data_IF_722829609862
#
_entry.id   IF_722829609862
#
_cell.length_a   1.000
_cell.length_b   1.000
_cell.length_c   1.000
_cell.angle_alpha   90.00
_cell.angle_beta   90.00
_cell.angle_gamma   90.00
#
_symmetry.space_group_name_H-M   'P 1'
#
loop_
_entity.id
_entity.type
_entity.pdbx_description
1 polymer ?
#
# COMPACT_ATOMS: atom_id res chain seq x y z
N UNK A 1 -22.07 -6.82 0.99
CA UNK A 1 -22.21 -7.74 0.53
C UNK A 1 -21.38 -9.07 0.58
N UNK A 2 -22.08 -10.35 0.92
CA UNK A 2 -21.36 -10.94 1.10
C UNK A 2 -20.26 -11.49 0.18
N UNK A 3 -19.50 -12.99 0.18
CA UNK A 3 -18.57 -13.48 -0.86
C UNK A 3 -20.10 -13.52 -2.17
N UNK A 4 -19.05 -13.58 -3.27
CA UNK A 4 -20.15 -13.58 -4.46
C UNK A 4 -19.78 -15.22 -4.51
N UNK A 5 -20.63 -15.83 -5.62
CA UNK A 5 -20.66 -17.14 -5.93
C UNK A 5 -18.71 -17.24 -6.41
N UNK A 6 -17.77 -18.55 -6.12
CA UNK A 6 -16.60 -18.21 -6.65
C UNK A 6 -16.97 -18.84 -8.13
N UNK A 7 -15.65 -17.86 -8.70
CA UNK A 7 -15.12 -17.51 -10.44
C UNK A 7 -15.47 -19.13 -10.47
N UNK A 8 -15.97 -19.30 -11.65
CA UNK A 8 -16.09 -20.62 -12.51
C UNK A 8 -15.67 -20.41 -13.83
N UNK A 9 -14.02 -20.96 -14.01
CA UNK A 9 -13.68 -20.80 -15.21
C UNK A 9 -14.10 -21.63 -15.87
N UNK A 10 -13.89 -21.61 -17.62
CA UNK A 10 -14.49 -22.38 -18.96
C UNK A 10 -13.28 -22.59 -19.42
N UNK A 11 -12.75 -23.33 -19.93
CA UNK A 11 -11.66 -24.23 -20.90
C UNK A 11 -10.93 -23.27 -21.88
N UNK A 12 -11.26 -22.81 -22.17
CA UNK A 12 -11.02 -20.98 -23.02
C UNK A 12 -10.77 -20.03 -22.44
N UNK A 13 -11.29 -20.18 -20.80
CA UNK A 13 -10.67 -19.06 -20.14
C UNK A 13 -8.43 -18.95 -19.74
N UNK A 14 -8.10 -20.50 -19.72
CA UNK A 14 -7.24 -21.18 -19.62
C UNK A 14 -5.84 -20.23 -20.18
N UNK A 15 -4.81 -20.04 -19.58
CA UNK A 15 -3.97 -19.20 -20.49
C UNK A 15 -2.87 -20.00 -20.53
N UNK A 16 -2.45 -21.21 -21.75
CA UNK A 16 -1.50 -21.95 -22.38
C UNK A 16 0.24 -21.66 -21.49
N UNK A 17 0.59 -22.27 -21.35
CA UNK A 17 2.16 -21.80 -20.95
C UNK A 17 3.24 -21.09 -21.81
N UNK A 18 2.51 -21.84 -23.05
CA UNK A 18 3.63 -20.74 -23.84
C UNK A 18 3.11 -19.56 -24.06
N UNK A 19 1.74 -18.71 -23.56
CA UNK A 19 1.24 -17.63 -23.90
C UNK A 19 2.25 -16.71 -23.17
N UNK A 20 2.34 -15.30 -24.33
CA UNK A 20 3.63 -14.30 -23.51
C UNK A 20 3.25 -13.82 -21.99
N UNK A 21 1.87 -13.89 -21.90
CA UNK A 21 1.24 -13.46 -20.51
C UNK A 21 2.16 -14.45 -19.47
N UNK A 22 1.93 -15.94 -19.78
CA UNK A 22 2.61 -16.98 -18.75
C UNK A 22 3.93 -16.74 -18.81
N UNK A 23 4.85 -16.61 -19.50
CA UNK A 23 6.13 -15.96 -20.26
C UNK A 23 6.50 -14.70 -18.70
N UNK A 24 5.50 -13.86 -19.06
CA UNK A 24 5.99 -12.69 -18.30
C UNK A 24 5.42 -12.93 -16.97
N UNK A 25 4.67 -13.18 -16.31
CA UNK A 25 4.43 -13.53 -14.82
C UNK A 25 5.46 -14.82 -14.52
N UNK A 26 6.08 -15.85 -15.00
CA UNK A 26 7.22 -16.55 -14.70
C UNK A 26 8.46 -15.79 -14.44
N UNK A 27 8.88 -14.58 -15.67
CA UNK A 27 9.86 -14.15 -15.38
C UNK A 27 9.71 -13.33 -14.02
N UNK A 28 9.20 -12.59 -13.91
CA UNK A 28 8.45 -11.70 -12.42
C UNK A 28 8.33 -11.89 -11.78
N UNK A 29 7.96 -13.65 -11.12
CA UNK A 29 8.19 -14.00 -10.15
C UNK A 29 9.22 -14.73 -10.27
N UNK A 30 9.90 -14.92 -10.68
CA UNK A 30 11.62 -15.34 -10.92
C UNK A 30 11.08 -17.24 -10.68
N UNK A 31 10.27 -17.55 -11.63
CA UNK A 31 9.97 -18.85 -11.99
C UNK A 31 10.75 -19.31 -12.95
N UNK A 32 10.82 -21.28 -12.88
CA UNK A 32 11.44 -21.64 -13.95
C UNK A 32 10.01 -21.72 -14.98
N UNK A 33 10.44 -21.24 -16.73
CA UNK A 33 9.57 -21.93 -17.27
C UNK A 33 10.00 -22.69 -18.16
N UNK A 34 8.78 -23.86 -17.71
CA UNK A 34 8.96 -24.97 -18.61
C UNK A 34 7.73 -25.62 -18.98
N UNK A 35 7.26 -25.55 -20.35
CA UNK A 35 6.15 -26.06 -20.79
C UNK A 35 6.22 -27.12 -21.60
N UNK A 36 6.98 -28.10 -20.41
CA UNK A 36 7.12 -29.49 -21.42
C UNK A 36 6.13 -30.50 -20.10
N UNK A 37 6.13 -29.98 -19.39
CA UNK A 37 5.07 -31.15 -18.28
C UNK A 37 3.74 -30.19 -18.72
N UNK A 38 3.28 -28.61 -18.58
CA UNK A 38 1.78 -28.37 -18.72
C UNK A 38 1.77 -27.55 -19.76
N UNK A 39 1.92 -28.33 -21.19
CA UNK A 39 1.77 -27.34 -22.05
C UNK A 39 0.68 -26.15 -22.29
N UNK A 40 -0.83 -26.69 -21.78
CA UNK A 40 -1.70 -25.96 -21.65
C UNK A 40 -2.65 -25.18 -21.07
N UNK A 41 -1.36 -25.48 -19.74
CA UNK A 41 -1.86 -24.73 -18.56
C UNK A 41 -0.68 -23.38 -18.24
N UNK A 42 -0.97 -22.11 -17.36
CA UNK A 42 0.16 -21.99 -16.68
C UNK A 42 -0.26 -21.78 -15.35
N UNK A 43 0.65 -22.43 -14.54
CA UNK A 43 0.93 -22.00 -13.20
C UNK A 43 1.49 -21.48 -12.58
N UNK A 44 0.91 -20.58 -11.41
CA UNK A 44 2.28 -19.48 -10.63
C UNK A 44 1.96 -20.10 -9.17
N UNK A 45 3.13 -19.96 -8.64
CA UNK A 45 3.33 -19.50 -7.42
C UNK A 45 3.70 -18.33 -6.88
N UNK A 46 2.88 -17.80 -5.61
CA UNK A 46 3.53 -16.45 -5.53
C UNK A 46 3.56 -16.65 -3.68
N UNK A 47 4.21 -15.93 -3.29
CA UNK A 47 4.90 -15.79 -1.92
C UNK A 47 4.80 -14.41 -1.13
N UNK A 48 3.64 -14.38 -0.12
CA UNK A 48 3.96 -12.63 0.33
C UNK A 48 4.75 -12.63 1.75
N UNK A 49 5.23 -11.41 2.01
CA UNK A 49 6.51 -11.22 3.16
C UNK A 49 5.99 -11.97 4.23
N UNK A 50 4.59 -11.55 4.43
CA UNK A 50 4.41 -12.37 6.47
C UNK A 50 3.81 -13.83 5.67
N UNK A 51 4.82 -14.76 4.95
CA UNK A 51 5.06 -15.99 4.99
C UNK A 51 3.56 -16.74 4.56
N UNK A 52 2.64 -16.03 4.13
CA UNK A 52 1.02 -16.44 2.78
C UNK A 52 1.70 -16.51 1.89
N UNK A 53 0.94 -17.27 1.11
CA UNK A 53 1.57 -17.83 -0.30
C UNK A 53 0.36 -18.46 -1.05
N UNK A 54 0.17 -17.69 -2.29
CA UNK A 54 -1.15 -18.89 -3.37
C UNK A 54 -0.15 -19.38 -4.51
N UNK A 55 -0.80 -20.33 -4.51
CA UNK A 55 -0.77 -21.45 -5.57
C UNK A 55 -2.18 -21.17 -6.38
N UNK A 56 -1.87 -21.22 -8.04
CA UNK A 56 -2.65 -21.23 -8.80
C UNK A 56 -2.73 -21.58 -10.45
N UNK A 57 -3.76 -21.16 -11.49
CA UNK A 57 -3.77 -21.13 -12.27
C UNK A 57 -3.59 -19.42 -13.38
N UNK A 58 -2.96 -19.48 -13.98
CA UNK A 58 -3.25 -17.59 -14.69
C UNK A 58 -3.98 -17.91 -15.79
N UNK A 59 -5.65 -17.17 -15.92
CA UNK A 59 -6.48 -17.33 -16.07
C UNK A 59 -6.97 -16.26 -17.06
N UNK A 60 -7.31 -15.93 -18.24
CA UNK A 60 -7.30 -14.22 -19.07
C UNK A 60 -8.73 -14.90 -18.85
N UNK A 61 -10.11 -13.64 -18.99
CA UNK A 61 -10.86 -13.26 -19.01
C UNK A 61 -11.12 -11.75 -19.48
N UNK A 62 -12.42 -11.29 -19.82
CA UNK A 62 -13.11 -10.02 -20.04
C UNK A 62 -12.99 -9.15 -18.65
N UNK A 63 -12.64 -7.89 -18.22
CA UNK A 63 -13.23 -6.87 -17.60
C UNK A 63 -14.25 -5.73 -17.99
N UNK A 64 -14.31 -5.40 -16.62
CA UNK A 64 -15.70 -4.42 -17.15
C UNK A 64 -14.81 -3.37 -16.07
N UNK A 65 -14.38 -2.29 -16.67
CA UNK A 65 -13.31 -0.80 -16.33
C UNK A 65 -14.53 0.11 -15.94
N UNK A 66 -14.60 0.78 -15.27
CA UNK A 66 -15.36 2.51 -14.85
C UNK A 66 -15.46 3.07 -15.63
N UNK A 67 -14.14 2.87 -16.88
CA UNK A 67 -13.79 4.63 -17.84
C UNK A 67 -14.62 4.38 -18.91
N UNK A 68 -14.92 3.13 -19.52
CA UNK A 68 -15.97 2.87 -20.36
C UNK A 68 -16.32 1.60 -20.56
N UNK A 69 -17.72 1.32 -20.59
CA UNK A 69 -18.29 -0.34 -20.60
C UNK A 69 -17.96 -0.87 -21.86
N UNK A 70 -17.76 0.10 -22.96
CA UNK A 70 -17.66 -0.57 -24.05
C UNK A 70 -16.34 -1.58 -24.06
N UNK A 71 -15.23 -1.09 -23.95
CA UNK A 71 -14.01 -1.73 -23.94
C UNK A 71 -13.82 -2.59 -22.86
N UNK A 72 -14.22 -3.78 -22.68
CA UNK A 72 -13.87 -5.27 -22.06
C UNK A 72 -12.27 -5.43 -22.35
N UNK A 73 -11.63 -5.25 -21.70
CA UNK A 73 -9.70 -5.45 -22.07
C UNK A 73 -9.81 -7.00 -21.18
N UNK A 74 -9.29 -8.15 -22.11
CA UNK A 74 -9.11 -9.31 -21.96
C UNK A 74 -7.98 -9.48 -21.23
N UNK A 75 -7.94 -9.40 -19.83
CA UNK A 75 -6.92 -9.48 -18.77
C UNK A 75 -6.22 -10.69 -17.86
N UNK A 76 -5.21 -11.28 -17.79
CA UNK A 76 -4.67 -12.27 -17.21
C UNK A 76 -4.66 -11.98 -15.67
N UNK A 77 -5.33 -12.86 -14.91
CA UNK A 77 -4.78 -12.60 -13.66
C UNK A 77 -5.15 -14.21 -13.10
N UNK A 78 -3.88 -14.03 -11.89
CA UNK A 78 -4.14 -15.54 -11.69
C UNK A 78 -5.65 -16.34 -10.36
N UNK A 79 -6.58 -17.51 -10.55
CA UNK A 79 -7.18 -17.93 -10.29
C UNK A 79 -6.43 -19.09 -8.98
N UNK A 80 -6.01 -18.91 -7.63
CA UNK A 80 -5.74 -19.20 -6.61
C UNK A 80 -6.52 -20.63 -6.25
N UNK A 81 -6.04 -21.28 -5.83
CA UNK A 81 -7.13 -22.47 -5.39
C UNK A 81 -6.17 -23.03 -4.65
N UNK A 82 -5.11 -22.99 -3.95
CA UNK A 82 -4.74 -23.28 -3.12
C UNK A 82 -3.78 -22.16 -1.86
N UNK A 83 -4.18 -21.83 -0.80
CA UNK A 83 -3.91 -20.64 -0.15
C UNK A 83 -3.12 -21.16 1.70
N UNK A 84 -1.57 -21.29 1.27
CA UNK A 84 -0.75 -21.40 2.42
C UNK A 84 -0.50 -20.05 3.49
N UNK A 85 -0.41 -20.63 4.90
CA UNK A 85 -0.42 -19.15 5.67
C UNK A 85 -1.56 -18.42 6.04
N UNK A 86 -1.45 -17.46 6.74
CA UNK A 86 -2.79 -16.79 7.91
C UNK A 86 -3.42 -18.13 8.69
N UNK A 87 -2.85 -18.66 9.64
CA UNK A 87 -3.33 -19.34 10.76
C UNK A 87 -4.37 -19.02 12.11
N UNK A 88 -4.61 -17.58 11.76
CA UNK A 88 -5.81 -16.55 12.33
C UNK A 88 -6.98 -16.96 11.32
N UNK A 89 -6.78 -16.98 9.69
CA UNK A 89 -8.27 -16.45 9.18
C UNK A 89 -9.39 -17.57 9.35
N UNK A 90 -9.32 -18.08 10.55
CA UNK A 90 -10.26 -18.69 11.05
C UNK A 90 -11.19 -17.54 11.94
N UNK A 91 -11.94 -16.56 11.02
CA UNK A 91 -13.00 -15.40 11.67
C UNK A 91 -13.27 -14.77 10.86
N UNK A 92 -12.15 -13.85 10.35
CA UNK A 92 -12.64 -12.54 9.73
C UNK A 92 -13.10 -12.73 8.22
N UNK A 93 -14.28 -12.86 8.10
CA UNK A 93 -14.97 -12.53 6.54
C UNK A 93 -14.31 -11.40 5.79
N UNK A 94 -13.70 -11.77 4.83
CA UNK A 94 -12.98 -10.86 4.02
C UNK A 94 -14.11 -10.72 2.74
N UNK A 95 -14.38 -9.24 2.93
CA UNK A 95 -15.47 -9.27 1.84
C UNK A 95 -15.33 -9.42 0.40
N UNK A 96 -14.05 -9.53 0.30
CA UNK A 96 -13.52 -9.23 -1.46
C UNK A 96 -13.24 -10.74 -1.88
N UNK A 97 -13.59 -11.17 -3.00
CA UNK A 97 -12.89 -12.46 -3.30
C UNK A 97 -11.81 -12.23 -4.31
N UNK A 98 -10.97 -11.63 -3.62
CA UNK A 98 -9.73 -11.66 -4.04
C UNK A 98 -8.67 -10.48 -4.09
N UNK A 99 -7.16 -10.46 -4.36
CA UNK A 99 -6.75 -9.43 -4.09
C UNK A 99 -6.39 -8.49 -5.31
N UNK A 100 -6.64 -7.06 -5.58
CA UNK A 100 -5.51 -6.45 -7.02
C UNK A 100 -4.20 -6.51 -6.48
N UNK A 101 -3.55 -6.99 -7.05
CA UNK A 101 -1.99 -6.92 -7.10
C UNK A 101 -1.29 -6.04 -7.97
N UNK A 102 -1.09 -4.69 -7.36
CA UNK A 102 -0.12 -4.14 -8.68
C UNK A 102 1.79 -3.79 -8.07
N UNK A 103 2.29 -4.80 -9.26
CA UNK A 103 4.14 -5.21 -8.67
C UNK A 103 4.15 -4.31 -9.88
N UNK A 104 5.14 -4.07 -10.09
CA UNK A 104 6.39 -3.77 -10.96
C UNK A 104 6.90 -4.65 -12.07
N UNK A 105 6.04 -6.10 -12.50
CA UNK A 105 6.30 -6.68 -13.01
C UNK A 105 5.47 -6.34 -14.29
N UNK A 106 6.16 -7.20 -15.48
CA UNK A 106 5.70 -7.07 -16.59
C UNK A 106 3.99 -7.51 -17.22
N UNK A 107 3.94 -8.51 -16.43
CA UNK A 107 2.42 -9.11 -16.54
C UNK A 107 1.53 -8.10 -15.52
N UNK A 108 1.74 -7.46 -14.80
CA UNK A 108 1.03 -6.75 -14.13
C UNK A 108 -0.33 -6.04 -14.92
N UNK A 109 -1.22 -5.80 -13.97
CA UNK A 109 -2.39 -5.01 -14.64
C UNK A 109 -2.71 -4.12 -15.76
N UNK A 110 -1.35 -2.89 -15.32
CA UNK A 110 -1.28 -1.70 -15.78
C UNK A 110 -0.30 -2.14 -16.46
N UNK A 111 0.55 -2.60 -16.57
CA UNK A 111 1.53 -3.54 -18.14
C UNK A 111 0.42 -3.58 -19.32
N UNK A 112 -0.93 -4.64 -18.79
CA UNK A 112 -1.55 -5.27 -19.60
C UNK A 112 -2.60 -4.54 -20.65
N UNK A 113 -2.67 -2.99 -19.08
CA UNK A 113 -3.70 -2.36 -19.73
C UNK A 113 -3.12 -1.53 -20.95
N UNK A 114 -1.55 -1.05 -20.84
CA UNK A 114 -0.62 -0.68 -21.22
C UNK A 114 -0.81 -0.88 -22.62
N UNK A 115 -0.43 -2.63 -22.93
CA UNK A 115 -0.29 -3.34 -24.40
C UNK A 115 -1.43 -3.70 -24.89
N UNK A 116 -2.50 -3.62 -24.34
CA UNK A 116 -4.03 -3.44 -24.82
C UNK A 116 -4.05 -2.18 -25.87
N UNK A 117 -3.75 -0.93 -24.96
CA UNK A 117 -3.62 0.21 -26.32
C UNK A 117 -5.10 1.08 -25.05
N UNK A 118 -5.61 1.00 -23.78
CA UNK A 118 -6.36 0.94 -22.90
C UNK A 118 -5.95 2.13 -22.21
N UNK A 119 -4.53 2.29 -21.89
CA UNK A 119 -4.15 3.39 -21.49
C UNK A 119 -3.12 3.81 -21.92
N UNK A 120 -2.47 5.16 -22.14
CA UNK A 120 -1.23 5.52 -22.74
C UNK A 120 0.28 5.43 -22.43
N UNK A 121 -0.04 5.57 -20.80
CA UNK A 121 1.19 5.46 -20.02
C UNK A 121 1.25 4.39 -18.99
N UNK A 122 2.12 3.39 -18.54
CA UNK A 122 2.35 3.02 -17.49
C UNK A 122 2.76 3.45 -16.31
N UNK A 123 1.26 4.09 -15.85
CA UNK A 123 1.01 4.75 -14.85
C UNK A 123 0.08 4.15 -14.22
N UNK A 124 0.39 4.44 -12.13
CA UNK A 124 -0.92 4.26 -12.11
C UNK A 124 -0.79 5.48 -10.63
N UNK A 125 -2.16 5.21 -9.80
CA UNK A 125 -1.99 5.90 -8.53
C UNK A 125 -3.16 5.78 -7.72
N UNK A 126 -3.02 6.15 -6.55
CA UNK A 126 -4.15 5.72 -5.93
C UNK A 126 -3.92 6.39 -4.42
N UNK A 127 -5.51 6.99 -4.23
CA UNK A 127 -5.59 8.23 -2.81
C UNK A 127 -6.73 7.25 -1.50
N UNK A 128 -6.34 6.94 -0.68
CA UNK A 128 -6.92 6.20 0.83
C UNK A 128 -7.72 7.62 1.27
N UNK A 129 -9.27 7.69 1.41
CA UNK A 129 -9.66 8.04 2.27
C UNK A 129 -9.73 7.99 3.87
N UNK A 130 -9.25 8.68 4.67
CA UNK A 130 -9.17 8.58 6.45
C UNK A 130 -10.87 7.80 6.86
N UNK A 131 -11.79 8.39 6.36
CA UNK A 131 -13.22 7.73 6.21
C UNK A 131 -13.60 6.85 5.93
N UNK A 132 -12.69 6.09 4.84
CA UNK A 132 -13.11 4.67 3.90
C UNK A 132 -13.78 5.92 2.73
N UNK A 133 -13.67 4.87 1.58
CA UNK A 133 -13.26 5.37 0.28
C UNK A 133 -12.05 5.94 -0.25
N UNK A 134 -11.87 6.52 -1.41
CA UNK A 134 -10.80 6.99 -2.37
C UNK A 134 -10.91 6.86 -3.32
N UNK A 135 -10.06 6.57 -4.25
CA UNK A 135 -9.62 6.43 -5.49
C UNK A 135 -8.55 5.78 -5.93
N UNK A 136 -8.59 4.92 -7.41
CA UNK A 136 -7.28 3.91 -8.02
C UNK A 136 -7.59 5.22 -9.70
N UNK A 137 -6.48 4.89 -9.89
CA UNK A 137 -6.75 4.99 -11.05
C UNK A 137 -5.03 4.84 -12.08
N UNK A 138 -5.48 4.60 -13.51
CA UNK A 138 -4.08 4.20 -14.44
C UNK A 138 -4.33 4.94 -15.64
N UNK A 139 -3.25 5.35 -16.08
CA UNK A 139 -2.44 6.58 -17.06
C UNK A 139 -2.16 7.57 -16.47
N UNK A 140 -1.42 7.99 -18.02
CA UNK A 140 -0.88 9.49 -16.77
C UNK A 140 -1.80 10.94 -16.45
N UNK A 141 -3.04 10.44 -17.51
CA UNK A 141 -3.44 11.69 -17.64
C UNK A 141 -4.21 12.63 -15.84
N UNK A 142 -3.96 10.97 -15.47
CA UNK A 142 -4.81 11.95 -13.82
C UNK A 142 -3.55 12.12 -12.94
N UNK A 143 -2.40 12.40 -13.34
CA UNK A 143 -1.38 13.02 -12.35
C UNK A 143 -1.47 14.52 -12.36
N UNK A 144 -1.34 14.94 -11.10
CA UNK A 144 -1.25 16.07 -10.96
C UNK A 144 -0.42 16.87 -11.50
N UNK A 145 -0.09 18.15 -12.48
CA UNK A 145 0.81 18.87 -12.57
C UNK A 145 1.73 19.51 -12.14
N UNK A 146 1.45 19.77 -11.00
CA UNK A 146 2.13 20.55 -10.02
C UNK A 146 2.00 20.47 -8.53
N UNK A 147 2.60 20.65 -7.31
CA UNK A 147 2.26 20.05 -6.01
C UNK A 147 2.92 18.62 -5.61
N UNK A 148 3.41 17.34 -6.58
CA UNK A 148 3.89 16.54 -6.31
C UNK A 148 5.63 16.34 -6.44
N UNK A 149 5.89 15.37 -4.88
CA UNK A 149 6.90 15.20 -4.73
C UNK A 149 7.37 14.05 -5.23
N UNK A 150 8.41 14.08 -5.96
CA UNK A 150 9.08 12.58 -6.83
C UNK A 150 10.20 12.51 -5.84
N UNK A 151 10.82 10.90 -5.94
CA UNK A 151 11.68 9.98 -5.98
C UNK A 151 11.78 8.81 -6.67
N UNK A 152 12.95 8.66 -7.10
CA UNK A 152 13.45 7.43 -7.34
C UNK A 152 12.97 6.02 -7.15
N UNK A 153 12.29 5.57 -8.36
CA UNK A 153 12.12 4.32 -7.47
C UNK A 153 13.62 3.02 -7.09
N UNK A 154 13.67 2.63 -5.80
CA UNK A 154 15.01 1.70 -5.80
C UNK A 154 14.72 0.38 -6.34
N UNK A 155 15.55 -0.04 -6.88
CA UNK A 155 15.42 -1.61 -7.75
C UNK A 155 15.72 -2.50 -6.86
N UNK A 156 16.47 -2.48 -5.74
CA UNK A 156 17.13 -3.19 -4.47
C UNK A 156 16.07 -4.24 -3.70
N UNK A 157 14.55 -3.98 -3.91
CA UNK A 157 13.59 -4.54 -3.24
C UNK A 157 12.43 -5.75 -4.12
N UNK A 158 12.93 -6.12 -5.39
CA UNK A 158 12.35 -7.15 -6.27
C UNK A 158 11.45 -6.04 -6.90
N UNK A 159 9.98 -6.86 -6.88
CA UNK A 159 8.47 -6.28 -7.95
C UNK A 159 8.05 -5.25 -6.95
N UNK A 160 8.20 -5.25 -5.51
CA UNK A 160 8.09 -4.16 -4.79
C UNK A 160 7.94 -2.63 -5.21
N UNK A 161 7.20 -1.76 -4.74
CA UNK A 161 7.07 -0.35 -5.09
C UNK A 161 8.28 0.54 -3.49
N UNK A 162 9.62 0.47 -3.90
CA UNK A 162 10.34 1.10 -2.63
C UNK A 162 10.73 2.43 -3.69
N UNK A 163 10.49 3.85 -2.80
CA UNK A 163 11.10 4.83 -2.63
C UNK A 163 12.90 4.75 -2.12
N UNK A 164 13.38 3.64 -2.05
CA UNK A 164 14.82 3.55 -1.24
C UNK A 164 15.13 3.58 0.22
N UNK A 165 15.57 4.01 0.88
CA UNK A 165 16.08 4.39 2.14
C UNK A 165 15.48 5.75 2.64
N UNK A 166 14.99 5.59 3.66
CA UNK A 166 14.39 7.30 4.41
C UNK A 166 15.11 7.07 5.70
N UNK A 167 15.06 8.20 6.42
CA UNK A 167 15.04 8.56 7.91
C UNK A 167 13.61 8.79 8.39
N UNK A 168 13.45 8.62 9.86
CA UNK A 168 11.86 8.79 10.19
C UNK A 168 12.38 9.73 11.54
N UNK A 169 11.55 10.94 11.37
CA UNK A 169 11.85 11.72 12.59
C UNK A 169 10.31 12.05 12.97
N UNK A 170 10.14 12.12 14.07
CA UNK A 170 9.16 13.12 14.80
C UNK A 170 9.73 14.49 15.25
N UNK A 171 8.22 15.40 15.38
CA UNK A 171 8.42 16.57 15.45
C UNK A 171 9.80 17.20 15.56
N UNK A 172 10.35 17.37 13.86
CA UNK A 172 11.22 18.02 13.45
C UNK A 172 11.92 18.73 13.29
N UNK A 173 10.78 20.11 14.24
CA UNK A 173 11.23 21.17 14.89
C UNK A 173 11.88 20.81 16.42
N UNK A 174 11.62 19.78 16.99
CA UNK A 174 12.90 19.71 17.96
C UNK A 174 13.33 18.39 17.80
N UNK A 175 13.71 17.97 16.53
CA UNK A 175 14.88 17.13 16.31
C UNK A 175 14.32 15.32 17.05
N UNK A 176 13.55 14.50 17.05
CA UNK A 176 13.95 13.61 17.52
C UNK A 176 14.04 12.38 16.59
N UNK A 177 15.31 12.25 16.22
CA UNK A 177 15.77 11.23 15.47
C UNK A 177 14.90 9.97 16.05
N UNK A 178 13.53 9.43 15.33
CA UNK A 178 13.23 7.90 15.54
C UNK A 178 14.17 6.68 14.86
N UNK A 179 14.76 6.75 13.35
CA UNK A 179 15.70 5.95 12.65
C UNK A 179 17.25 6.43 12.70
N UNK A 180 18.18 5.59 13.68
CA UNK A 180 19.07 6.15 13.45
C UNK A 180 20.30 6.42 12.36
N UNK A 181 19.74 5.35 11.71
CA UNK A 181 20.24 5.29 10.16
C UNK A 181 19.30 4.91 9.01
N UNK A 182 19.42 5.32 7.57
CA UNK A 182 18.52 5.51 6.72
C UNK A 182 17.66 4.16 6.63
N UNK A 183 16.71 3.80 6.73
CA UNK A 183 16.12 2.45 6.56
C UNK A 183 15.56 2.31 5.19
N UNK A 184 15.76 1.00 4.63
CA UNK A 184 15.06 0.52 3.35
C UNK A 184 13.47 0.90 3.91
N UNK A 185 12.40 1.30 2.69
CA UNK A 185 11.30 1.27 3.18
C UNK A 185 10.64 0.75 1.54
N UNK A 186 9.23 0.36 2.10
CA UNK A 186 8.85 0.08 0.75
C UNK A 186 7.40 0.74 0.93
N UNK A 187 6.38 1.10 -0.42
CA UNK A 187 5.06 1.39 -0.18
C UNK A 187 3.80 0.15 -0.48
N UNK A 188 3.37 -0.36 0.75
CA UNK A 188 2.22 -1.11 0.32
C UNK A 188 0.82 -0.83 0.98
N UNK A 189 -0.18 -0.69 0.50
CA UNK A 189 -1.29 -0.62 0.21
C UNK A 189 -2.36 -1.92 0.99
N UNK A 190 -1.23 -3.23 0.76
CA UNK A 190 -2.21 -4.34 0.95
C UNK A 190 -2.42 -4.48 2.77
N UNK A 191 -0.62 -3.63 3.41
CA UNK A 191 -1.31 -3.44 4.64
C UNK A 191 -2.09 -2.50 5.42
N UNK A 192 -2.97 -2.76 6.32
CA UNK A 192 -3.55 -1.38 7.20
C UNK A 192 -2.65 -0.62 7.73
N UNK A 193 -1.37 -0.99 8.34
CA UNK A 193 -0.54 -0.20 9.09
C UNK A 193 0.71 -0.28 8.62
N UNK A 194 1.22 0.75 8.60
CA UNK A 194 2.96 0.95 9.03
C UNK A 194 3.77 0.14 9.74
N UNK A 195 4.52 -0.93 9.19
CA UNK A 195 5.23 -1.70 10.08
C UNK A 195 7.08 -1.27 10.46
N UNK A 196 8.04 -0.56 11.26
CA UNK A 196 9.11 -0.23 10.85
C UNK A 196 9.94 -1.59 11.65
N UNK A 197 11.10 -1.77 11.60
CA UNK A 197 12.28 -2.23 11.82
C UNK A 197 12.59 -2.00 13.78
N UNK A 198 12.30 -3.06 14.89
CA UNK A 198 11.96 -3.66 16.21
C UNK A 198 12.74 -2.05 17.14
N UNK A 199 14.19 -1.59 16.56
CA UNK A 199 15.02 -0.80 17.44
C UNK A 199 13.86 0.70 16.59
N UNK A 200 14.03 1.40 15.31
CA UNK A 200 13.19 2.06 15.19
C UNK A 200 11.77 2.25 16.03
N UNK A 201 10.69 1.04 16.18
CA UNK A 201 9.49 0.75 17.11
C UNK A 201 10.29 1.52 18.54
N UNK A 202 10.86 0.84 18.73
CA UNK A 202 11.17 0.98 20.73
C UNK A 202 11.39 2.69 20.59
N UNK A 203 12.22 3.00 19.65
CA UNK A 203 12.70 4.70 19.60
C UNK A 203 11.23 5.58 19.45
N UNK A 204 10.26 5.23 18.97
CA UNK A 204 9.09 5.97 18.15
C UNK A 204 8.31 6.01 19.41
N UNK A 205 8.41 4.73 20.17
CA UNK A 205 7.15 4.65 21.59
C UNK A 205 8.23 5.43 22.36
N UNK A 206 9.15 5.60 22.73
CA UNK A 206 10.06 6.27 23.61
C UNK A 206 9.64 7.54 22.89
N UNK A 207 10.23 8.12 21.85
CA UNK A 207 9.94 9.74 21.51
C UNK A 207 8.18 10.35 21.46
N UNK A 208 7.69 9.36 21.40
CA UNK A 208 5.87 9.24 21.50
C UNK A 208 5.49 10.06 22.80
N UNK A 209 6.17 9.20 23.62
CA UNK A 209 5.97 9.28 25.62
C UNK A 209 6.47 10.34 25.86
N UNK A 210 7.67 10.65 25.28
CA UNK A 210 8.18 12.14 25.95
C UNK A 210 7.42 13.12 25.54
N UNK A 211 7.55 13.25 24.13
CA UNK A 211 6.03 14.42 23.39
C UNK A 211 4.28 14.66 24.10
N UNK A 212 4.47 13.44 24.79
CA UNK A 212 3.19 13.71 25.07
C UNK A 212 3.35 13.57 26.75
N UNK A 213 4.83 13.73 27.47
CA UNK A 213 4.52 14.32 28.77
C UNK A 213 3.89 15.78 29.18
N UNK A 214 3.12 15.76 30.30
CA UNK A 214 2.25 17.03 30.41
C UNK A 214 1.02 16.76 29.92
N UNK A 215 0.49 16.10 28.68
CA UNK A 215 -0.68 16.03 28.44
C UNK A 215 -1.60 15.06 29.28
N UNK A 216 -3.04 14.71 29.51
CA UNK A 216 -3.62 14.23 30.05
C UNK A 216 -4.05 12.81 29.53
N UNK A 217 -2.97 12.22 28.67
CA UNK A 217 -2.97 10.82 28.32
C UNK A 217 -1.89 9.99 29.24
N UNK A 218 -2.86 8.35 29.26
CA UNK A 218 -2.17 8.31 30.24
C UNK A 218 -1.68 6.49 29.84
N UNK A 219 -0.75 6.05 29.40
CA UNK A 219 -0.60 4.78 28.75
C UNK A 219 -1.05 3.32 29.69
N UNK A 220 -1.60 2.40 28.68
CA UNK A 220 -2.83 1.33 28.93
C UNK A 220 -2.32 0.90 28.00
N UNK A 221 -2.65 -0.70 28.37
CA UNK A 221 -2.86 -1.89 27.61
C UNK A 221 -3.82 -1.90 26.97
N UNK A 222 -3.79 -2.54 25.88
CA UNK A 222 -5.11 -2.91 25.01
C UNK A 222 -4.83 -4.25 24.02
N UNK A 223 -5.66 -4.87 24.27
CA UNK A 223 -6.16 -6.74 23.13
C UNK A 223 -5.76 -6.04 21.63
N UNK A 224 -6.50 -4.78 21.27
CA UNK A 224 -6.17 -4.48 19.85
C UNK A 224 -4.81 -4.38 19.18
N UNK A 225 -4.33 -3.18 20.09
CA UNK A 225 -2.94 -2.46 19.50
C UNK A 225 -2.13 -2.25 21.20
N UNK A 226 -0.53 -2.84 20.49
CA UNK A 226 0.68 -2.93 21.73
C UNK A 226 0.64 -1.33 22.55
N UNK A 227 0.48 -0.38 21.82
CA UNK A 227 0.97 1.02 22.18
C UNK A 227 -0.75 2.18 22.41
N UNK A 228 -0.86 2.57 23.70
CA UNK A 228 -1.87 2.67 23.71
C UNK A 228 -2.47 3.78 24.74
N UNK A 229 -3.17 4.99 24.82
CA UNK A 229 -3.00 6.16 25.84
C UNK A 229 -4.41 5.98 26.08
N UNK A 230 -5.12 6.45 27.10
CA UNK A 230 -6.31 6.85 27.44
C UNK A 230 -6.55 7.89 28.68
N UNK A 231 -8.07 8.51 28.44
CA UNK A 231 -7.99 9.94 28.95
C UNK A 231 -9.03 9.21 30.19
N UNK A 232 -9.64 10.29 30.99
CA UNK A 232 -10.73 10.21 31.79
C UNK A 232 -12.20 9.55 31.09
N UNK A 233 -12.15 10.21 29.56
CA UNK A 233 -13.23 10.46 29.01
C UNK A 233 -12.97 9.19 27.35
N UNK A 234 -13.67 8.29 27.42
CA UNK A 234 -13.46 7.59 26.16
C UNK A 234 -13.36 8.79 24.87
N UNK A 235 -12.04 7.95 23.81
CA UNK A 235 -11.79 9.35 23.07
C UNK A 235 -12.93 8.67 21.89
N UNK A 236 -13.69 9.68 21.32
CA UNK A 236 -14.71 9.41 19.85
C UNK A 236 -13.85 9.14 18.69
N UNK A 237 -13.32 10.45 18.32
CA UNK A 237 -12.51 10.20 17.18
C UNK A 237 -11.34 11.07 16.78
N UNK A 238 -9.98 10.70 16.11
CA UNK A 238 -8.88 10.85 16.11
C UNK A 238 -8.65 12.39 16.46
N UNK A 239 -10.22 13.01 15.64
CA UNK A 239 -9.38 14.70 15.51
C UNK A 239 -9.79 15.30 17.53
N UNK A 240 -10.04 14.18 18.04
CA UNK A 240 -10.59 15.19 19.69
C UNK A 240 -9.03 15.03 20.38
N UNK A 241 -8.02 13.93 19.79
CA UNK A 241 -7.01 13.87 20.13
C UNK A 241 -5.48 14.23 19.65
N UNK A 242 -5.51 14.00 18.22
CA UNK A 242 -4.15 14.60 16.89
C UNK A 242 -3.30 15.49 17.34
N UNK A 243 -4.14 16.60 18.15
CA UNK A 243 -3.59 17.95 18.62
C UNK A 243 -2.16 17.79 19.55
N UNK A 244 -2.81 16.66 20.39
CA UNK A 244 -1.42 15.97 21.72
C UNK A 244 -0.20 15.63 21.03
N UNK A 245 -0.48 15.04 19.40
CA UNK A 245 0.72 14.02 18.70
C UNK A 245 1.32 15.07 17.98
N UNK A 246 2.75 14.52 17.58
CA UNK A 246 3.57 15.19 16.88
C UNK A 246 3.45 15.09 15.53
N UNK A 247 3.52 15.79 14.69
CA UNK A 247 3.62 15.00 13.24
C UNK A 247 4.94 14.25 12.56
N UNK A 248 5.51 12.92 12.27
CA UNK A 248 5.88 12.33 11.86
C UNK A 248 6.86 12.85 10.24
N UNK A 249 8.09 12.54 10.28
CA UNK A 249 8.59 12.65 8.83
C UNK A 249 9.76 11.83 8.47
N UNK A 250 9.16 10.95 7.42
CA UNK A 250 9.93 10.16 5.98
C UNK A 250 10.81 11.26 5.53
N UNK A 251 12.04 11.30 5.46
CA UNK A 251 13.22 12.42 4.76
C UNK A 251 13.98 10.73 3.87
N UNK A 252 13.71 11.22 2.12
CA UNK A 252 14.63 10.66 1.41
C UNK A 252 15.59 10.83 0.83
N UNK A 253 17.12 10.43 0.61
CA UNK A 253 17.93 11.18 -0.15
C UNK A 253 18.50 11.88 0.48
N UNK A 254 19.52 12.78 0.01
CA UNK A 254 20.32 13.79 1.04
C UNK A 254 20.43 15.02 0.50
N UNK A 255 20.85 16.25 0.82
CA UNK A 255 21.45 17.42 0.08
C UNK A 255 20.31 18.18 -0.53
N UNK A 256 20.46 18.63 -1.78
CA UNK A 256 19.77 19.21 -2.81
C UNK A 256 18.78 18.17 -3.33
N UNK A 257 18.60 16.41 -3.60
CA UNK A 257 18.11 15.67 -3.76
C UNK A 257 16.79 15.27 -3.10
N UNK A 258 17.12 15.93 -1.59
CA UNK A 258 16.34 15.85 -0.61
C UNK A 258 14.71 15.57 -0.52
N UNK A 259 14.23 14.50 -0.41
CA UNK A 259 12.16 14.92 -0.49
C UNK A 259 11.73 14.21 0.52
N UNK A 260 10.53 15.13 0.74
CA UNK A 260 9.97 14.72 2.66
C UNK A 260 8.99 14.40 2.39
N UNK A 261 8.15 13.58 2.92
CA UNK A 261 6.70 12.95 3.29
C UNK A 261 6.39 12.95 4.63
N UNK A 262 5.79 14.14 5.09
CA UNK A 262 5.33 14.35 6.25
C UNK A 262 4.00 13.38 6.89
N UNK A 263 4.25 12.72 8.02
CA UNK A 263 3.12 11.85 8.29
C UNK A 263 2.25 12.79 9.66
N UNK A 264 0.93 12.82 9.49
CA UNK A 264 0.08 13.75 10.53
C UNK A 264 -0.62 13.03 11.26
N UNK A 265 -0.34 13.24 12.43
CA UNK A 265 -1.28 12.37 13.31
C UNK A 265 -2.17 11.28 13.61
N UNK A 266 -2.97 11.91 12.27
CA UNK A 266 -4.20 10.64 12.25
C UNK A 266 -3.89 10.23 11.06
N UNK A 267 -2.30 9.69 10.61
CA UNK A 267 -1.81 8.77 9.43
C UNK A 267 -1.43 7.53 10.29
N UNK A 268 -0.92 7.76 11.69
CA UNK A 268 -0.33 7.07 12.12
C UNK A 268 -0.65 6.52 13.96
N UNK A 269 -1.52 7.35 14.20
CA UNK A 269 -2.45 6.76 15.85
C UNK A 269 -4.27 6.16 14.97
N UNK A 270 -4.75 5.60 16.18
CA UNK A 270 -6.06 4.90 15.78
C UNK A 270 -6.98 5.19 17.11
N UNK A 271 -8.21 5.42 16.68
CA UNK A 271 -9.11 5.53 17.86
C UNK A 271 -9.82 3.93 17.97
N UNK A 272 -9.13 3.08 18.97
CA UNK A 272 -10.42 1.62 19.81
C UNK A 272 -11.36 2.12 19.72
N UNK A 273 -12.29 0.86 19.76
CA UNK A 273 -13.92 0.62 19.63
C UNK A 273 -13.99 0.98 21.46
N UNK A 274 -13.04 0.75 22.26
CA UNK A 274 -12.85 0.95 23.95
C UNK A 274 -12.98 2.52 23.89
N UNK A 275 -12.41 3.33 23.24
CA UNK A 275 -12.19 4.95 23.23
C UNK A 275 -10.82 5.35 23.97
N UNK A 276 -9.59 3.91 23.06
CA UNK A 276 -8.30 4.47 23.47
C UNK A 276 -7.89 4.78 22.31
N UNK A 277 -6.59 5.31 22.29
CA UNK A 277 -5.63 6.02 21.29
C UNK A 277 -4.70 5.08 21.23
N UNK A 278 -4.13 4.83 20.04
CA UNK A 278 -3.01 3.89 19.81
C UNK A 278 -2.77 4.09 19.17
N UNK A 279 -1.00 3.61 18.83
CA UNK A 279 -0.03 3.54 17.89
C UNK A 279 -0.43 2.93 16.77
N UNK A 280 -0.41 3.33 15.72
CA UNK A 280 -1.14 2.34 13.81
C UNK A 280 0.60 2.37 13.38
N UNK A 281 1.44 2.72 13.76
CA UNK A 281 2.72 2.04 13.43
C UNK A 281 3.38 0.78 14.28
N UNK A 282 3.69 -0.43 13.60
CA UNK A 282 3.96 -1.49 14.09
C UNK A 282 4.92 -1.99 14.68
N UNK A 283 5.48 -3.18 14.95
CA UNK A 283 7.10 -3.99 14.97
C UNK A 283 6.88 -4.81 13.98
N UNK A 284 7.64 -4.38 12.58
CA UNK A 284 8.07 -5.39 11.29
C UNK A 284 8.38 -6.71 12.19
N UNK A 285 9.44 -6.73 12.80
CA UNK A 285 9.93 -7.89 12.90
C UNK A 285 9.40 -8.68 13.91
N UNK A 286 8.01 -8.36 14.11
CA UNK A 286 7.00 -9.77 14.75
C UNK A 286 6.59 -10.15 13.64
N UNK A 287 6.35 -10.24 12.35
CA UNK A 287 5.27 -10.53 10.99
C UNK A 287 7.09 -10.78 9.68
N UNK A 288 8.06 -11.29 10.37
CA UNK A 288 8.66 -11.28 9.44
C UNK A 288 9.49 -10.34 8.88
N UNK A 289 9.76 -9.18 8.77
CA UNK A 289 10.06 -8.11 7.27
C UNK A 289 11.44 -7.46 7.92
N UNK A 290 12.16 -8.75 8.55
CA UNK A 290 13.58 -8.35 9.03
C UNK A 290 14.54 -7.18 8.85
N UNK A 291 15.09 -6.24 8.14
CA UNK A 291 15.14 -5.05 8.05
C UNK A 291 14.96 -3.95 6.64
N UNK A 292 13.34 -4.45 6.42
CA UNK A 292 12.14 -3.93 5.37
C UNK A 292 11.16 -3.20 6.82
N UNK A 293 10.97 -2.19 5.94
CA UNK A 293 10.11 -1.44 6.59
C UNK A 293 8.89 -0.68 5.81
N UNK A 294 7.59 -0.93 5.97
CA UNK A 294 6.56 -1.63 4.99
C UNK A 294 5.37 0.05 5.24
N UNK A 295 5.68 1.22 4.49
CA UNK A 295 5.05 1.80 4.06
C UNK A 295 3.40 2.05 4.21
N UNK A 296 2.57 1.86 5.20
CA UNK A 296 0.89 0.83 5.04
C UNK A 296 0.08 2.06 4.44
N UNK A 297 -1.02 1.52 4.39
CA UNK A 297 -2.57 2.48 4.13
C UNK A 297 -2.71 3.71 4.66
N UNK A 298 -2.06 3.15 6.13
CA UNK A 298 -2.36 4.40 7.62
C UNK A 298 -1.74 5.70 7.14
N UNK A 299 -0.60 5.21 6.53
CA UNK A 299 0.40 6.37 6.39
C UNK A 299 0.32 6.95 4.97
N UNK A 300 -0.31 6.22 3.93
CA UNK A 300 -0.67 6.87 2.69
C UNK A 300 -2.02 7.42 2.16
N UNK A 301 -2.72 7.61 3.73
CA UNK A 301 -3.91 8.10 3.55
C UNK A 301 -3.66 9.58 3.48
N UNK A 302 -5.10 10.46 2.65
CA UNK A 302 -4.99 11.84 2.40
C UNK A 302 -3.95 12.23 1.23
N UNK A 303 -2.87 11.01 0.85
CA UNK A 303 -2.21 11.16 0.06
C UNK A 303 -2.49 11.14 -1.58
N UNK A 304 -2.24 11.19 -2.95
CA UNK A 304 -2.36 10.72 -3.76
C UNK A 304 -0.44 10.12 -3.95
N UNK A 305 -0.94 8.84 -3.98
CA UNK A 305 0.87 7.74 -4.39
C UNK A 305 0.40 7.67 -5.95
N UNK A 306 1.37 7.82 -6.44
CA UNK A 306 1.83 8.08 -8.04
C UNK A 306 3.07 7.05 -8.29
N UNK A 307 2.65 6.27 -8.62
CA UNK A 307 4.08 4.88 -8.91
C UNK A 307 3.90 5.40 -10.76
N UNK A 308 4.84 5.98 -11.63
CA UNK A 308 5.51 6.58 -12.72
C UNK A 308 6.54 5.44 -13.10
N UNK A 309 6.26 4.19 -14.03
CA UNK A 309 6.97 3.21 -14.12
C UNK A 309 7.62 3.14 -15.08
N UNK A 310 7.43 4.59 -16.07
CA UNK A 310 8.03 4.82 -17.46
C UNK A 310 9.35 5.79 -16.81
N UNK A 311 9.44 6.44 -16.18
CA UNK A 311 10.60 7.37 -15.53
C UNK A 311 10.96 6.45 -14.35
N UNK A 312 10.52 5.26 -13.83
CA UNK A 312 11.42 4.83 -12.48
C UNK A 312 11.47 5.78 -11.19
N UNK A 313 10.14 6.50 -10.92
CA UNK A 313 9.55 7.17 -9.99
C UNK A 313 8.30 7.14 -9.22
N UNK A 314 8.37 7.21 -8.05
CA UNK A 314 7.27 7.16 -7.15
C UNK A 314 6.96 8.93 -6.78
N UNK A 315 5.54 8.88 -6.68
CA UNK A 315 5.23 10.55 -6.61
C UNK A 315 3.76 10.35 -5.37
N UNK A 316 4.22 11.72 -4.38
CA UNK A 316 3.12 11.64 -3.43
C UNK A 316 2.69 13.57 -3.42
N UNK A 317 1.10 13.96 -3.24
CA UNK A 317 1.21 15.35 -3.66
C UNK A 317 -0.38 14.71 -2.03
N UNK A 318 -0.29 15.74 -1.07
CA UNK A 318 -1.66 15.66 -0.37
C UNK A 318 -2.81 16.08 -0.93
N UNK A 319 -4.07 14.99 -0.53
CA UNK A 319 -5.21 15.21 -0.99
C UNK A 319 -6.07 15.02 0.30
N UNK A 320 -7.22 15.48 -0.33
CA UNK A 320 -8.84 14.61 0.57
C UNK A 320 -9.13 13.27 0.08
N UNK A 321 -8.12 12.58 -0.98
CA UNK A 321 -9.01 11.75 -1.47
C UNK A 321 -10.87 11.24 -1.98
N UNK A 322 -11.48 11.93 -1.46
CA UNK A 322 -12.59 12.29 -1.92
C UNK A 322 -13.31 12.43 -3.56
N UNK A 323 -12.24 13.24 -4.11
CA UNK A 323 -12.59 13.42 -5.93
C UNK A 323 -11.40 13.24 -5.98
N UNK A 324 -11.43 12.87 -7.04
CA UNK A 324 -10.33 12.38 -8.45
C UNK A 324 -9.78 13.84 -9.24
N UNK A 325 -8.55 13.79 -9.05
CA UNK A 325 -8.08 14.77 -10.15
C UNK A 325 -8.52 15.27 -11.49
N UNK A 326 -9.06 16.25 -11.92
CA UNK A 326 -9.56 16.43 -13.21
C UNK A 326 -10.63 15.79 -13.77
N UNK A 327 -11.55 15.88 -12.88
CA UNK A 327 -13.16 15.69 -12.68
C UNK A 327 -13.60 17.20 -11.61
N UNK A 328 -13.50 18.00 -13.17
CA UNK A 328 -13.24 19.43 -12.84
C UNK A 328 -15.18 19.52 -12.22
N UNK A 329 -15.50 20.80 -11.33
CA UNK A 329 -15.68 22.30 -11.76
C UNK A 329 -13.87 22.69 -10.65
N UNK A 330 -13.45 23.43 -11.69
CA UNK A 330 -12.42 24.80 -11.69
C UNK A 330 -13.01 25.88 -11.07
N UNK A 331 -12.46 26.21 -9.93
CA UNK A 331 -13.26 27.79 -9.23
C UNK A 331 -14.54 27.21 -8.27
N UNK A 332 -14.21 27.53 -6.64
CA UNK A 332 -13.34 28.37 -6.79
C UNK A 332 -12.65 28.58 -5.05
N UNK A 333 -11.47 29.67 -4.63
CA UNK A 333 -11.55 30.49 -3.69
C UNK A 333 -12.35 31.25 -3.79
N UNK A 334 -13.04 31.90 -2.70
CA UNK A 334 -13.20 32.92 -2.55
C UNK A 334 -13.33 33.36 -0.63
N UNK A 335 -12.05 33.87 -0.82
CA UNK A 335 -12.16 34.75 0.64
C UNK A 335 -12.14 34.13 1.87
#
# INVERSE_FOLDING_TARGET
RGPHEAYRPTPTNVVPCDDERCVAVHRDLGLAHDCTRNPDQCDYVFGYKDGESSLGVLLADQFSLPTNNENRPNLAFGCGYDQEGGQEAGKKLVEADGVLGIGRGTGDLVSQLKQQGIITDNIFGHCLGVHGGGFLFFGGDRVPSAGVTWVPMAQNVGSHYSPGAATLNLNVQLEYPVSMEPMTTMFDSGSTYTYVHKDTYGRLISAVGVTLEGSSLTKVDDDALAECWEENEPIQFVDDVKSKFKPLELTFGHGANQATMEIPPENYIVVTKTGKVCLGILNGSQIGLDRLNLIGGNTMQNYIMIYDNERARIGWARASCYEMPGLEPLIGSRL
#
